data_IF_932642462700
#
_entry.id   IF_932642462700
#
_cell.length_a   1.000
_cell.length_b   1.000
_cell.length_c   1.000
_cell.angle_alpha   90.00
_cell.angle_beta   90.00
_cell.angle_gamma   90.00
#
_symmetry.space_group_name_H-M   'P 1'
#
loop_
_entity.id
_entity.type
_entity.pdbx_description
1 polymer ?
#
# COMPACT_ATOMS: atom_id res chain seq x y z
N UNK A 1 -2.74 -33.62 9.85
CA UNK A 1 -2.76 -32.52 10.73
C UNK A 1 -1.28 -33.28 11.77
N UNK A 2 -0.50 -32.21 12.76
CA UNK A 2 0.34 -32.60 13.50
C UNK A 2 0.28 -33.75 14.38
N UNK A 3 1.11 -34.31 14.94
CA UNK A 3 0.30 -35.35 16.47
C UNK A 3 -0.09 -33.96 17.62
N UNK A 4 -1.18 -34.49 17.74
CA UNK A 4 -1.82 -33.59 18.98
C UNK A 4 -2.74 -32.52 18.77
N UNK A 5 -2.66 -32.45 17.55
CA UNK A 5 -3.64 -31.56 16.74
C UNK A 5 -5.40 -31.76 16.64
N UNK A 6 -5.98 -31.07 17.63
CA UNK A 6 -7.13 -31.46 17.83
C UNK A 6 -7.93 -30.54 16.38
N UNK A 7 -9.40 -31.18 16.35
CA UNK A 7 -10.32 -30.34 14.91
C UNK A 7 -11.43 -29.45 15.90
N UNK A 8 -10.74 -27.89 15.35
CA UNK A 8 -12.29 -27.04 16.01
C UNK A 8 -13.22 -27.65 15.25
N UNK A 9 -14.33 -26.86 15.98
CA UNK A 9 -15.88 -26.99 15.82
C UNK A 9 -16.05 -26.33 14.26
N UNK A 10 -16.90 -27.02 13.73
CA UNK A 10 -17.37 -26.52 12.45
C UNK A 10 -18.07 -25.08 12.55
N UNK A 11 -17.76 -23.83 11.47
CA UNK A 11 -18.64 -22.88 11.65
C UNK A 11 -19.62 -22.90 10.95
N UNK A 12 -21.11 -22.66 11.28
CA UNK A 12 -22.14 -22.64 11.14
C UNK A 12 -22.28 -21.90 9.44
N UNK A 13 -22.84 -22.54 8.86
CA UNK A 13 -24.28 -22.26 7.73
C UNK A 13 -24.32 -20.48 7.63
N UNK A 14 -23.19 -19.74 6.51
CA UNK A 14 -23.92 -17.79 6.78
C UNK A 14 -22.99 -17.34 7.50
N UNK A 15 -22.47 -17.81 8.72
CA UNK A 15 -21.95 -17.38 9.51
C UNK A 15 -20.36 -16.69 9.48
N UNK A 16 -19.56 -17.24 8.66
CA UNK A 16 -18.57 -16.30 8.54
C UNK A 16 -18.54 -14.43 8.12
N UNK A 17 -19.14 -14.04 8.16
CA UNK A 17 -19.27 -12.42 7.44
C UNK A 17 -20.28 -11.91 9.11
N UNK A 18 -20.76 -13.44 10.12
CA UNK A 18 -21.82 -12.36 11.11
C UNK A 18 -21.18 -12.67 12.25
N UNK A 19 -19.63 -13.58 12.60
CA UNK A 19 -19.02 -13.99 13.88
C UNK A 19 -18.80 -12.14 14.39
N UNK A 20 -18.87 -12.50 15.53
CA UNK A 20 -18.56 -11.66 16.70
C UNK A 20 -17.53 -12.13 17.39
N UNK A 21 -16.49 -11.64 18.23
CA UNK A 21 -15.59 -11.76 19.20
C UNK A 21 -16.17 -12.54 20.60
N UNK A 22 -17.17 -12.64 20.57
CA UNK A 22 -18.17 -13.58 21.85
C UNK A 22 -18.27 -15.00 21.10
N UNK A 23 -18.24 -15.75 20.47
CA UNK A 23 -18.78 -16.76 19.13
C UNK A 23 -17.85 -17.77 19.52
N UNK A 24 -18.36 -18.74 19.34
CA UNK A 24 -17.82 -20.35 20.00
C UNK A 24 -16.92 -20.33 19.13
N UNK A 25 -16.51 -20.24 17.95
CA UNK A 25 -15.28 -20.55 17.23
C UNK A 25 -14.05 -20.04 17.65
N UNK A 26 -14.43 -18.87 18.68
CA UNK A 26 -12.85 -18.26 19.03
C UNK A 26 -12.63 -19.18 20.43
N UNK A 27 -12.02 -20.71 20.64
CA UNK A 27 -11.84 -21.73 21.11
C UNK A 27 -10.58 -21.58 21.51
N UNK A 28 -10.33 -21.93 22.98
CA UNK A 28 -8.77 -21.80 23.47
C UNK A 28 -7.99 -23.57 23.54
N UNK A 29 -8.62 -23.91 22.09
CA UNK A 29 -8.47 -25.67 21.87
C UNK A 29 -6.95 -25.48 21.76
N UNK A 30 -6.33 -26.62 23.09
CA UNK A 30 -4.42 -26.64 23.00
C UNK A 30 -4.16 -25.31 23.52
N UNK A 31 -4.67 -24.50 23.91
CA UNK A 31 -4.01 -23.44 24.60
C UNK A 31 -4.21 -24.05 26.74
N UNK A 32 -4.48 -25.18 26.17
CA UNK A 32 -4.61 -26.38 28.24
C UNK A 32 -3.68 -25.46 29.14
N UNK A 33 -3.76 -25.13 30.00
CA UNK A 33 -2.74 -24.53 30.98
C UNK A 33 -1.90 -26.28 31.56
N UNK A 34 -2.06 -27.51 31.23
CA UNK A 34 -1.02 -28.66 31.33
C UNK A 34 0.52 -28.38 31.34
N UNK A 35 0.67 -27.66 30.77
CA UNK A 35 2.05 -26.94 30.08
C UNK A 35 2.15 -25.66 30.94
N UNK A 36 1.79 -24.81 31.78
CA UNK A 36 2.22 -23.82 32.54
C UNK A 36 3.36 -23.62 33.24
N UNK A 37 4.00 -24.45 33.19
CA UNK A 37 5.63 -24.32 33.47
C UNK A 37 6.38 -23.74 32.08
N UNK A 38 5.52 -23.90 30.93
CA UNK A 38 6.46 -23.43 29.50
C UNK A 38 6.07 -21.97 29.89
N UNK A 39 7.16 -21.13 29.86
CA UNK A 39 7.17 -19.61 30.07
C UNK A 39 6.94 -19.40 28.84
N UNK A 40 6.03 -17.89 28.23
CA UNK A 40 5.20 -17.49 27.20
C UNK A 40 6.36 -17.42 26.18
N UNK A 41 6.12 -17.91 24.83
CA UNK A 41 7.20 -17.21 24.13
C UNK A 41 8.08 -15.94 23.71
N UNK A 42 8.92 -15.90 23.65
CA UNK A 42 9.91 -14.98 23.95
C UNK A 42 9.26 -13.99 22.73
N UNK A 43 8.51 -13.67 22.03
CA UNK A 43 8.44 -12.62 21.14
C UNK A 43 6.75 -12.21 21.91
N UNK A 44 6.08 -13.15 22.71
CA UNK A 44 4.91 -12.13 23.49
C UNK A 44 5.57 -11.67 24.66
N UNK A 45 6.93 -12.12 25.96
CA UNK A 45 7.04 -11.50 26.42
C UNK A 45 8.37 -10.46 26.94
N UNK A 46 9.36 -11.12 25.89
CA UNK A 46 10.37 -10.07 25.40
C UNK A 46 9.78 -8.36 25.12
N UNK A 47 10.48 -7.27 25.63
CA UNK A 47 10.33 -6.42 25.21
C UNK A 47 11.62 -6.40 23.86
N UNK A 48 12.80 -6.86 23.82
CA UNK A 48 13.97 -6.72 23.28
C UNK A 48 13.71 -7.24 22.12
N UNK A 49 13.19 -8.52 22.37
CA UNK A 49 12.49 -9.60 20.88
C UNK A 49 11.53 -8.68 20.04
N UNK A 50 10.42 -8.47 20.91
CA UNK A 50 9.35 -7.40 20.17
C UNK A 50 10.07 -6.31 19.42
N UNK A 51 10.52 -5.82 19.91
CA UNK A 51 11.58 -4.85 19.33
C UNK A 51 12.11 -5.08 18.10
N UNK A 52 13.20 -5.48 18.42
CA UNK A 52 13.77 -6.15 17.26
C UNK A 52 12.63 -6.71 16.04
N UNK A 53 11.46 -7.57 16.29
CA UNK A 53 10.49 -7.75 15.04
C UNK A 53 10.34 -6.33 14.73
N UNK A 54 9.59 -5.67 15.38
CA UNK A 54 9.41 -4.25 14.89
C UNK A 54 10.32 -4.22 13.81
N UNK A 55 11.35 -3.35 14.79
CA UNK A 55 12.42 -2.86 13.64
C UNK A 55 13.08 -3.87 12.47
N UNK A 56 13.04 -5.11 12.25
CA UNK A 56 12.98 -5.48 10.74
C UNK A 56 11.97 -5.41 10.21
N UNK A 57 10.97 -5.33 10.24
CA UNK A 57 9.48 -5.01 9.67
C UNK A 57 9.70 -3.57 9.27
N UNK A 58 9.98 -2.61 10.53
CA UNK A 58 10.24 -0.97 9.97
C UNK A 58 11.73 -1.05 8.64
N UNK A 59 12.51 -1.96 8.84
CA UNK A 59 13.71 -1.65 7.49
C UNK A 59 13.18 -1.97 6.76
N UNK A 60 12.56 -3.36 6.51
CA UNK A 60 11.80 -4.25 5.33
C UNK A 60 11.04 -3.03 4.39
N UNK A 61 10.17 -2.53 5.31
CA UNK A 61 9.25 -1.39 4.49
C UNK A 61 9.77 0.06 4.07
N UNK A 62 10.87 0.18 4.44
CA UNK A 62 11.69 1.46 4.55
C UNK A 62 12.01 1.27 3.01
N UNK A 63 13.21 -0.05 2.89
CA UNK A 63 13.46 -0.07 1.88
C UNK A 63 12.81 -0.29 0.33
N UNK A 64 11.42 -1.05 0.69
CA UNK A 64 10.26 -0.76 -0.36
C UNK A 64 10.02 0.10 -1.00
N UNK A 65 9.63 0.95 0.16
CA UNK A 65 9.21 2.41 -0.03
C UNK A 65 10.46 3.28 -0.38
N UNK A 66 11.76 3.22 -0.38
CA UNK A 66 12.71 3.97 -1.12
C UNK A 66 12.59 3.57 -2.51
N UNK A 67 12.43 2.27 -3.07
CA UNK A 67 12.74 1.52 -4.27
C UNK A 67 11.20 2.11 -5.38
N UNK A 68 10.42 1.96 -4.52
CA UNK A 68 8.23 2.84 -5.11
C UNK A 68 8.65 4.33 -5.12
N UNK A 69 9.62 5.10 -4.19
CA UNK A 69 9.26 6.48 -4.14
C UNK A 69 10.09 7.35 -5.74
N UNK A 70 11.48 6.06 -5.57
CA UNK A 70 12.46 6.37 -6.82
C UNK A 70 11.76 6.07 -8.25
N UNK A 71 11.27 4.73 -8.34
CA UNK A 71 10.22 4.73 -9.30
C UNK A 71 8.98 5.67 -9.72
N UNK A 72 8.77 6.42 -8.93
CA UNK A 72 7.30 7.36 -9.16
C UNK A 72 7.74 8.40 -9.49
N UNK A 73 8.81 8.97 -8.59
CA UNK A 73 9.93 9.92 -9.60
C UNK A 73 10.49 9.94 -10.54
N UNK A 74 10.60 8.88 -11.30
CA UNK A 74 11.13 8.96 -12.46
C UNK A 74 10.26 8.78 -13.27
N UNK A 75 8.96 8.07 -13.14
CA UNK A 75 7.64 7.82 -14.04
C UNK A 75 7.11 9.94 -14.15
N UNK A 76 7.24 10.73 -13.16
CA UNK A 76 6.85 11.62 -13.12
C UNK A 76 7.12 12.76 -13.73
N UNK A 77 8.83 12.44 -14.00
CA UNK A 77 9.99 13.41 -14.66
C UNK A 77 9.73 13.11 -15.93
N UNK A 78 9.52 11.26 -16.28
CA UNK A 78 9.35 11.38 -17.71
C UNK A 78 7.86 11.80 -18.30
N UNK A 79 7.11 11.47 -17.57
CA UNK A 79 5.49 12.25 -18.02
C UNK A 79 5.77 13.80 -18.47
N UNK A 80 6.42 14.70 -17.21
CA UNK A 80 6.38 15.87 -17.59
C UNK A 80 7.36 16.50 -19.18
N UNK A 81 8.20 15.64 -19.13
CA UNK A 81 9.13 15.87 -20.42
C UNK A 81 8.89 15.62 -21.33
N UNK A 82 7.61 14.46 -21.73
CA UNK A 82 7.14 14.05 -22.69
C UNK A 82 5.86 15.07 -23.35
N UNK A 83 5.16 15.26 -21.77
CA UNK A 83 3.79 16.31 -22.14
C UNK A 83 4.43 18.08 -22.29
N UNK A 84 5.86 18.35 -21.97
CA UNK A 84 6.17 19.24 -22.57
C UNK A 84 6.98 19.64 -23.71
N UNK A 85 7.27 18.40 -24.60
CA UNK A 85 7.89 17.79 -25.46
C UNK A 85 6.16 17.83 -26.50
N UNK A 86 5.59 17.65 -25.89
CA UNK A 86 4.39 17.43 -27.07
C UNK A 86 3.47 18.64 -27.10
N UNK A 87 3.73 19.50 -26.35
CA UNK A 87 3.33 21.00 -26.04
C UNK A 87 3.96 21.57 -27.16
N UNK A 88 5.30 21.46 -26.74
CA UNK A 88 6.27 22.31 -27.75
C UNK A 88 6.07 22.46 -29.33
N UNK A 89 5.96 20.75 -28.81
CA UNK A 89 5.46 20.14 -30.54
C UNK A 89 4.53 20.92 -31.33
N UNK A 90 3.41 20.95 -30.81
CA UNK A 90 2.38 21.57 -31.10
C UNK A 90 2.22 23.08 -31.41
N UNK A 91 2.41 23.56 -30.16
CA UNK A 91 3.12 25.03 -30.19
C UNK A 91 3.82 25.54 -31.39
N UNK A 92 4.78 25.01 -31.87
CA UNK A 92 6.03 25.41 -32.97
C UNK A 92 5.92 24.40 -34.44
N UNK A 93 4.08 24.18 -34.24
CA UNK A 93 2.98 23.48 -35.52
C UNK A 93 2.17 24.35 -35.80
N UNK A 94 1.48 24.75 -34.94
CA UNK A 94 0.38 26.09 -35.36
C UNK A 94 1.08 27.57 -35.58
N UNK A 95 2.37 27.42 -35.19
CA UNK A 95 3.28 28.88 -35.51
C UNK A 95 3.57 29.08 -37.00
N UNK A 96 3.56 27.71 -37.17
CA UNK A 96 3.87 27.48 -39.01
C UNK A 96 2.49 27.37 -39.69
N UNK A 97 1.42 26.98 -39.15
CA UNK A 97 0.33 27.28 -40.13
C UNK A 97 -0.38 28.52 -40.00
N UNK A 98 -0.04 29.46 -39.51
CA UNK A 98 -0.15 31.03 -39.89
C UNK A 98 0.07 31.47 -41.15
N UNK A 99 -1.00 31.30 -42.15
CA UNK A 99 -0.60 31.93 -43.55
C UNK A 99 -0.39 33.83 -43.62
N UNK A 100 0.75 34.15 -43.78
CA UNK A 100 0.81 35.51 -43.56
C UNK A 100 0.61 36.87 -43.32
N UNK A 101 -1.46 36.60 -43.31
CA UNK A 101 -2.27 37.13 -43.38
C UNK A 101 -3.39 37.10 -42.62
N UNK A 102 -3.39 38.02 -41.35
CA UNK A 102 -4.24 38.64 -40.22
C UNK A 102 -3.53 39.04 -39.03
N UNK A 103 -2.63 39.99 -39.25
CA UNK A 103 -2.46 41.24 -37.88
C UNK A 103 -3.14 42.23 -38.35
N UNK A 104 -4.53 42.16 -37.62
CA UNK A 104 -5.63 43.14 -37.30
C UNK A 104 -6.47 42.64 -36.09
N UNK A 105 -6.72 43.53 -35.15
CA UNK A 105 -7.29 43.68 -33.78
C UNK A 105 -7.55 42.15 -33.16
N UNK A 106 -7.47 42.19 -31.74
CA UNK A 106 -8.64 42.24 -30.79
C UNK A 106 -7.97 42.74 -29.92
N UNK A 107 -7.71 44.29 -29.80
CA UNK A 107 -7.67 44.98 -28.29
C UNK A 107 -8.94 45.65 -27.81
N UNK A 108 -10.10 44.54 -27.34
CA UNK A 108 -10.98 45.37 -26.61
C UNK A 108 -11.78 44.26 -25.98
N UNK A 109 -11.15 43.89 -24.51
CA UNK A 109 -12.34 43.17 -23.69
C UNK A 109 -11.72 43.28 -22.05
N UNK A 110 -11.52 44.26 -22.02
CA UNK A 110 -11.36 45.19 -20.58
C UNK A 110 -11.92 46.56 -20.43
N UNK A 111 -13.50 46.24 -20.15
CA UNK A 111 -14.03 47.27 -19.80
C UNK A 111 -15.02 47.20 -18.96
#
# INVERSE_FOLDING_TARGET
APPGAVIPEAIPDGGLWALDADDTIWQDIGLDEEDVDSSPPLWLRDEKVRAGIRHLHEYDRAVEEEARVKKERISLQQSARREWATLTCVLASNSKSLPHHTYTRVNNCFR
#
